data_IF_294774721755
#
_entry.id   IF_294774721755
#
_cell.length_a   1.000
_cell.length_b   1.000
_cell.length_c   1.000
_cell.angle_alpha   90.00
_cell.angle_beta   90.00
_cell.angle_gamma   90.00
#
_symmetry.space_group_name_H-M   'P 1'
#
loop_
_entity.id
_entity.type
_entity.pdbx_description
1 polymer ?
#
# COMPACT_ATOMS: atom_id res chain seq x y z
N UNK A 1 -17.90 -8.90 25.50
CA UNK A 1 -18.37 -8.86 24.25
C UNK A 1 -17.83 -7.97 23.45
N UNK A 2 -16.91 -8.19 22.46
CA UNK A 2 -16.41 -7.42 21.10
C UNK A 2 -17.49 -6.95 20.40
N UNK A 3 -18.43 -7.88 19.52
CA UNK A 3 -18.80 -7.94 18.58
C UNK A 3 -20.31 -9.09 18.79
N UNK A 4 -21.45 -9.01 17.96
CA UNK A 4 -22.56 -9.71 17.99
C UNK A 4 -22.91 -9.99 16.55
N UNK A 5 -22.60 -11.40 15.67
CA UNK A 5 -23.23 -11.13 14.37
C UNK A 5 -24.96 -11.28 14.40
N UNK A 6 -25.10 -10.29 13.21
CA UNK A 6 -26.54 -9.82 13.03
C UNK A 6 -26.84 -9.44 11.84
N UNK A 7 -28.29 -9.45 11.13
CA UNK A 7 -28.93 -9.03 10.08
C UNK A 7 -29.48 -8.21 10.43
N UNK A 8 -29.19 -6.60 10.28
CA UNK A 8 -30.10 -5.99 10.67
C UNK A 8 -29.99 -4.35 9.46
N UNK A 9 -30.88 -3.98 8.71
CA UNK A 9 -30.91 -2.86 8.25
C UNK A 9 -30.95 -3.73 6.82
N UNK A 10 -29.81 -3.13 5.66
CA UNK A 10 -29.89 -3.25 4.55
C UNK A 10 -28.91 -4.41 4.27
N UNK A 11 -29.53 -5.42 4.72
CA UNK A 11 -28.67 -6.46 5.19
C UNK A 11 -29.14 -7.87 4.41
N UNK A 12 -28.22 -9.25 3.20
CA UNK A 12 -29.30 -10.06 3.11
C UNK A 12 -28.47 -11.24 3.68
N UNK A 13 -28.14 -11.46 4.73
CA UNK A 13 -28.22 -12.47 5.85
C UNK A 13 -27.36 -12.16 7.23
N UNK A 14 -27.29 -12.99 8.12
CA UNK A 14 -26.00 -12.59 9.34
C UNK A 14 -25.15 -12.39 8.93
N UNK A 15 -24.17 -10.93 9.23
CA UNK A 15 -22.47 -10.97 8.57
C UNK A 15 -22.02 -10.30 9.82
N UNK A 16 -20.66 -10.23 10.30
CA UNK A 16 -20.16 -9.03 10.95
C UNK A 16 -19.68 -8.10 10.34
N UNK A 17 -20.24 -6.89 10.88
CA UNK A 17 -19.82 -5.81 10.40
C UNK A 17 -18.58 -5.00 11.21
N UNK A 18 -17.58 -4.88 11.19
CA UNK A 18 -16.17 -4.11 11.20
C UNK A 18 -15.75 -2.96 11.22
N UNK A 19 -15.93 -2.02 12.21
CA UNK A 19 -15.48 -0.75 12.01
C UNK A 19 -14.27 0.00 12.58
N UNK A 20 -13.40 -0.21 12.16
CA UNK A 20 -12.39 1.07 13.07
C UNK A 20 -12.55 2.34 12.67
N UNK A 21 -12.77 3.14 13.56
CA UNK A 21 -12.65 4.41 13.45
C UNK A 21 -11.27 5.45 14.86
N UNK A 22 -10.43 6.26 13.93
CA UNK A 22 -10.02 6.90 15.17
C UNK A 22 -9.98 8.45 14.55
N UNK A 23 -10.26 9.35 15.61
CA UNK A 23 -10.44 11.00 15.81
C UNK A 23 -11.57 10.89 14.99
N UNK A 24 -12.98 9.99 14.80
CA UNK A 24 -13.99 10.26 13.84
C UNK A 24 -13.97 9.62 12.57
N UNK A 25 -12.66 9.33 12.01
CA UNK A 25 -12.32 8.93 10.74
C UNK A 25 -12.14 7.05 10.39
N UNK A 26 -12.68 6.86 9.63
CA UNK A 26 -13.20 5.41 9.42
C UNK A 26 -11.97 4.82 8.83
N UNK A 27 -11.06 3.39 9.42
CA UNK A 27 -10.00 3.05 8.99
C UNK A 27 -10.84 1.17 8.82
N UNK A 28 -9.53 1.29 7.77
CA UNK A 28 -9.51 -0.31 7.10
C UNK A 28 -9.54 -1.34 8.43
N UNK A 29 -10.50 -1.74 8.85
CA UNK A 29 -10.56 -3.08 10.25
C UNK A 29 -9.74 -3.93 10.14
N UNK A 30 -8.77 -4.71 8.59
CA UNK A 30 -8.37 -5.64 8.65
C UNK A 30 -6.98 -5.39 8.97
N UNK A 31 -6.75 -3.65 9.31
CA UNK A 31 -5.25 -3.62 10.09
C UNK A 31 -4.96 -3.61 11.05
N UNK A 32 -6.05 -4.02 12.29
CA UNK A 32 -5.99 -3.78 13.50
C UNK A 32 -6.75 -5.08 14.04
N UNK A 33 -7.19 -5.97 13.19
CA UNK A 33 -7.93 -7.57 13.57
C UNK A 33 -7.04 -8.80 12.76
N UNK A 34 -6.33 -9.39 13.79
CA UNK A 34 -5.69 -10.50 13.29
C UNK A 34 -6.94 -12.07 13.04
N UNK A 35 -7.30 -11.81 11.52
CA UNK A 35 -8.53 -12.71 10.82
C UNK A 35 -8.05 -14.06 11.60
N UNK A 36 -7.09 -14.65 12.10
CA UNK A 36 -7.01 -15.85 12.01
C UNK A 36 -7.02 -16.89 11.23
N UNK A 37 -6.19 -16.19 10.15
CA UNK A 37 -6.52 -17.13 8.56
C UNK A 37 -5.63 -18.49 9.04
N UNK A 38 -6.71 -19.44 8.85
CA UNK A 38 -6.44 -20.82 9.50
C UNK A 38 -6.27 -21.60 7.80
N UNK A 39 -6.15 -20.87 6.52
CA UNK A 39 -6.04 -21.42 5.15
C UNK A 39 -7.90 -22.17 4.67
N UNK A 40 -8.43 -21.74 5.54
CA UNK A 40 -10.06 -22.07 5.35
C UNK A 40 -11.28 -21.58 5.17
N UNK A 41 -10.66 -20.34 4.56
CA UNK A 41 -11.40 -19.10 4.66
C UNK A 41 -12.12 -19.44 3.50
N UNK A 42 -14.02 -19.32 3.65
CA UNK A 42 -14.52 -19.76 2.75
C UNK A 42 -15.16 -18.36 2.05
N UNK A 43 -14.62 -17.89 1.08
CA UNK A 43 -15.04 -16.89 0.49
C UNK A 43 -16.80 -16.48 0.36
N UNK A 44 -17.25 -15.97 1.00
CA UNK A 44 -18.55 -15.25 1.05
C UNK A 44 -18.77 -14.85 -0.43
N UNK A 45 -20.14 -15.52 -0.66
CA UNK A 45 -20.73 -15.01 -2.11
C UNK A 45 -21.53 -13.65 -2.19
N UNK A 46 -21.19 -13.00 -2.95
CA UNK A 46 -22.18 -11.75 -3.03
C UNK A 46 -22.11 -10.43 -2.39
N UNK A 47 -20.87 -9.92 -1.82
CA UNK A 47 -21.01 -8.54 -1.43
C UNK A 47 -20.33 -7.73 -2.93
N UNK A 48 -21.80 -6.89 -2.88
CA UNK A 48 -21.27 -5.93 -4.41
C UNK A 48 -20.33 -5.22 -3.95
N UNK A 49 -19.46 -4.97 -4.71
CA UNK A 49 -18.52 -4.44 -5.69
C UNK A 49 -17.12 -4.24 -4.10
N UNK A 50 -17.06 -5.06 -3.39
CA UNK A 50 -15.74 -5.00 -2.93
C UNK A 50 -14.43 -5.61 -3.96
N UNK A 51 -13.16 -5.43 -3.77
CA UNK A 51 -12.31 -6.28 -4.82
C UNK A 51 -12.22 -7.04 -4.32
N UNK A 52 -12.07 -8.15 -5.18
CA UNK A 52 -12.09 -9.76 -4.98
C UNK A 52 -10.75 -9.79 -4.62
N UNK A 53 -10.22 -9.70 -3.62
CA UNK A 53 -9.12 -10.22 -3.29
C UNK A 53 -8.78 -11.50 -3.49
N UNK A 54 -7.74 -11.73 -4.52
CA UNK A 54 -7.67 -12.94 -5.29
C UNK A 54 -6.66 -13.62 -3.42
N UNK A 55 -7.24 -14.38 -3.67
CA UNK A 55 -6.52 -15.78 -2.31
C UNK A 55 -4.96 -16.11 -2.26
N UNK A 56 -4.36 -15.32 -2.95
CA UNK A 56 -2.83 -15.27 -2.88
C UNK A 56 -2.25 -14.38 -3.47
N UNK A 57 -1.74 -13.70 -2.40
CA UNK A 57 -0.78 -12.95 -2.04
C UNK A 57 0.99 -13.17 -3.19
N UNK A 58 0.50 -12.90 -4.63
CA UNK A 58 1.79 -13.45 -5.23
C UNK A 58 3.29 -13.47 -4.57
N UNK A 59 3.75 -14.40 -4.93
CA UNK A 59 5.40 -15.31 -4.27
C UNK A 59 5.79 -13.31 -3.77
N UNK A 60 6.21 -13.08 -2.79
CA UNK A 60 7.10 -12.10 -2.09
C UNK A 60 8.29 -11.75 -3.04
N UNK A 61 8.29 -10.43 -3.29
CA UNK A 61 9.82 -10.55 -4.03
C UNK A 61 11.23 -11.35 -3.31
N UNK A 62 11.55 -11.52 -4.65
CA UNK A 62 12.93 -12.49 -3.85
C UNK A 62 14.02 -11.87 -3.30
N UNK A 63 14.80 -12.47 -2.48
CA UNK A 63 15.72 -11.33 -1.80
C UNK A 63 16.90 -10.51 -2.89
N UNK A 64 17.17 -11.44 -3.82
CA UNK A 64 17.43 -11.03 -4.79
C UNK A 64 17.22 -9.46 -5.63
N UNK A 65 15.64 -9.72 -5.73
CA UNK A 65 14.44 -8.70 -6.22
C UNK A 65 14.37 -7.70 -5.54
N UNK A 66 14.18 -7.58 -4.32
CA UNK A 66 14.50 -6.84 -3.38
C UNK A 66 16.05 -6.26 -3.18
N UNK A 67 17.11 -6.54 -3.26
CA UNK A 67 18.61 -5.99 -2.95
C UNK A 67 18.84 -5.08 -4.35
N UNK A 68 17.84 -5.84 -5.61
CA UNK A 68 17.92 -4.94 -6.96
C UNK A 68 16.91 -3.66 -6.86
N UNK A 69 15.84 -3.71 -6.23
CA UNK A 69 15.10 -2.40 -6.16
C UNK A 69 15.93 -1.74 -4.71
N UNK A 70 16.42 -2.18 -3.94
CA UNK A 70 16.95 -1.12 -2.89
C UNK A 70 18.01 -0.77 -3.18
N UNK A 71 19.10 -1.68 -3.82
CA UNK A 71 20.01 -0.61 -4.68
C UNK A 71 20.28 0.18 -5.77
N UNK A 72 19.05 0.21 -6.80
CA UNK A 72 17.98 1.06 -7.86
C UNK A 72 17.61 2.28 -6.99
N UNK A 73 17.17 2.29 -5.66
CA UNK A 73 16.31 3.28 -5.22
C UNK A 73 17.39 4.28 -4.22
N UNK A 74 18.30 3.52 -3.32
CA UNK A 74 19.66 4.32 -3.12
C UNK A 74 20.60 5.33 -4.20
N UNK A 75 20.49 4.97 -5.23
CA UNK A 75 21.28 6.15 -6.11
C UNK A 75 21.05 7.27 -5.78
N UNK A 76 19.30 7.35 -5.35
CA UNK A 76 18.61 8.82 -5.59
C UNK A 76 18.70 8.97 -4.23
N UNK A 77 18.96 8.64 -3.50
CA UNK A 77 19.01 9.65 -1.80
C UNK A 77 19.20 11.07 -2.24
N UNK A 78 18.47 11.95 -1.58
CA UNK A 78 18.98 13.17 -1.35
C UNK A 78 18.67 14.03 -2.27
N UNK A 79 17.67 13.30 -3.74
CA UNK A 79 17.32 13.60 -4.87
C UNK A 79 16.04 14.78 -3.94
N UNK A 80 16.23 16.01 -4.31
CA UNK A 80 14.43 17.15 -4.00
C UNK A 80 13.44 16.49 -4.88
N UNK A 81 12.14 16.29 -3.81
CA UNK A 81 11.00 16.06 -4.54
C UNK A 81 10.67 17.57 -6.16
N UNK A 82 10.24 16.91 -7.41
CA UNK A 82 9.83 17.86 -8.23
C UNK A 82 8.55 16.66 -8.83
N UNK A 83 7.45 17.96 -8.69
CA UNK A 83 6.17 17.21 -8.86
C UNK A 83 6.20 16.98 -10.51
N UNK A 84 5.79 15.81 -10.80
CA UNK A 84 5.76 15.16 -12.14
C UNK A 84 6.58 14.51 -12.82
N UNK A 85 8.19 14.74 -11.51
CA UNK A 85 9.77 14.08 -12.01
C UNK A 85 9.37 12.53 -12.35
N UNK A 86 10.16 12.22 -12.83
CA UNK A 86 10.39 10.33 -13.62
C UNK A 86 11.31 9.65 -13.86
N UNK A 87 12.48 10.85 -13.52
CA UNK A 87 13.97 10.18 -14.24
C UNK A 87 15.15 11.03 -13.44
N UNK A 88 16.37 10.53 -13.29
CA UNK A 88 17.25 11.15 -12.63
C UNK A 88 17.80 12.27 -13.37
N UNK A 89 17.00 12.79 -14.61
CA UNK A 89 17.53 14.08 -15.50
C UNK A 89 16.17 14.93 -14.92
N UNK A 90 15.02 14.94 -14.19
CA UNK A 90 14.05 15.59 -14.36
C UNK A 90 13.82 16.04 -12.47
N UNK A 91 14.53 14.60 -11.37
CA UNK A 91 14.05 14.80 -10.75
C UNK A 91 13.18 13.92 -10.25
N UNK A 92 12.16 13.55 -8.91
CA UNK A 92 11.32 12.71 -8.86
C UNK A 92 9.95 13.38 -8.01
N UNK A 93 8.58 12.85 -8.39
CA UNK A 93 7.51 12.58 -7.73
C UNK A 93 7.75 11.53 -6.99
N UNK A 94 6.86 11.13 -5.83
CA UNK A 94 6.71 9.96 -4.91
C UNK A 94 6.81 8.46 -5.92
N UNK A 95 5.65 8.74 -6.64
CA UNK A 95 5.08 7.67 -7.76
C UNK A 95 5.71 7.43 -9.18
N UNK A 96 6.44 8.34 -9.35
CA UNK A 96 7.45 9.18 -10.85
C UNK A 96 8.87 8.09 -10.35
N UNK A 97 9.06 8.01 -8.71
CA UNK A 97 10.51 7.23 -8.23
C UNK A 97 10.31 6.34 -8.05
N UNK A 98 8.89 5.61 -7.57
CA UNK A 98 8.67 4.25 -7.01
C UNK A 98 8.75 3.64 -8.80
N UNK A 99 7.83 4.17 -9.86
CA UNK A 99 7.77 3.40 -11.06
C UNK A 99 9.15 3.67 -11.61
N UNK A 100 10.50 4.24 -11.70
CA UNK A 100 11.70 4.10 -12.08
C UNK A 100 12.39 3.01 -11.19
N UNK A 101 12.72 3.12 -10.48
CA UNK A 101 12.98 1.67 -9.28
C UNK A 101 12.65 0.79 -9.61
N UNK A 102 11.49 0.29 -9.86
CA UNK A 102 10.60 -0.59 -9.94
C UNK A 102 10.71 -1.50 -11.49
N UNK A 103 10.71 -0.25 -12.87
CA UNK A 103 11.20 -0.77 -14.17
C UNK A 103 12.91 -1.20 -14.03
N UNK A 104 13.77 -0.49 -13.28
CA UNK A 104 14.62 -1.13 -13.07
C UNK A 104 15.30 -1.80 -12.42
N UNK A 105 14.49 -2.82 -11.67
CA UNK A 105 15.14 -3.95 -10.71
C UNK A 105 13.75 -4.85 -11.48
N UNK A 106 13.47 -5.34 -12.81
CA UNK A 106 12.94 -6.87 -13.20
C UNK A 106 11.39 -6.67 -13.75
N UNK A 107 10.59 -5.15 -13.18
CA UNK A 107 9.73 -5.36 -13.55
C UNK A 107 9.34 -4.06 -15.08
N UNK A 108 8.14 -3.94 -15.95
CA UNK A 108 8.15 -3.36 -16.64
C UNK A 108 6.70 -3.05 -16.69
N UNK A 109 6.27 -1.70 -15.82
CA UNK A 109 4.88 -1.55 -15.42
C UNK A 109 5.10 -0.20 -15.62
N UNK A 110 5.95 0.71 -16.69
CA UNK A 110 5.96 2.30 -17.07
C UNK A 110 5.73 3.35 -16.26
N UNK A 111 5.24 4.32 -16.50
CA UNK A 111 5.04 5.85 -15.47
C UNK A 111 3.79 5.37 -15.24
N UNK A 112 3.63 5.32 -13.73
CA UNK A 112 2.30 4.90 -13.04
C UNK A 112 2.35 6.54 -11.86
N UNK A 113 0.97 6.74 -11.73
CA UNK A 113 0.66 7.69 -10.31
C UNK A 113 0.70 6.97 -9.51
N UNK A 114 0.70 7.27 -8.33
CA UNK A 114 0.47 6.20 -6.78
C UNK A 114 -0.63 5.64 -7.02
N UNK A 115 -1.83 6.16 -7.45
CA UNK A 115 -3.08 4.90 -7.56
C UNK A 115 -2.55 4.38 -8.93
N UNK A 116 -2.47 4.15 -10.04
CA UNK A 116 -2.16 3.49 -10.84
C UNK A 116 -1.09 2.15 -10.08
N UNK A 117 0.11 2.62 -9.54
CA UNK A 117 0.86 1.83 -8.65
C UNK A 117 0.35 0.70 -7.73
N UNK A 118 -0.69 1.14 -7.36
CA UNK A 118 -1.46 0.20 -6.13
C UNK A 118 -2.63 -0.58 -6.96
N UNK A 119 -3.26 0.26 -8.08
CA UNK A 119 -4.16 -0.87 -8.80
C UNK A 119 -3.40 -2.03 -9.28
N UNK A 120 -2.03 -1.89 -9.22
CA UNK A 120 -1.36 -3.22 -10.03
C UNK A 120 -1.20 -3.98 -9.39
N UNK A 121 -0.75 -3.59 -8.03
CA UNK A 121 -0.79 -4.47 -6.80
C UNK A 121 -1.69 -5.05 -6.09
N UNK A 122 -1.19 -6.28 -5.61
CA UNK A 122 -2.32 -7.18 -4.34
C UNK A 122 -2.18 -6.96 -3.45
N UNK A 123 -3.25 -6.14 -2.70
CA UNK A 123 -3.07 -5.62 -0.87
C UNK A 123 -2.26 -7.01 -0.43
N UNK A 124 -1.67 -6.12 0.34
CA UNK A 124 -1.19 -7.01 1.50
C UNK A 124 -1.06 -6.75 2.87
N UNK A 125 -1.40 -7.14 3.86
CA UNK A 125 -1.70 -7.16 5.27
C UNK A 125 -0.77 -7.11 5.89
N UNK A 126 -0.88 -6.60 7.20
CA UNK A 126 0.27 -5.61 8.02
C UNK A 126 1.38 -6.71 8.27
N UNK A 127 0.82 -8.12 8.88
CA UNK A 127 1.11 -9.13 9.76
C UNK A 127 1.92 -9.98 8.20
N UNK A 128 1.41 -10.03 6.58
CA UNK A 128 2.35 -10.35 6.00
C UNK A 128 3.32 -9.48 5.14
N UNK A 129 3.52 -7.85 5.28
CA UNK A 129 4.74 -7.54 4.65
C UNK A 129 5.55 -7.84 4.85
N UNK A 130 6.58 -7.64 3.48
CA UNK A 130 7.63 -7.56 3.43
C UNK A 130 8.80 -6.79 3.11
N UNK A 131 9.79 -6.47 2.98
CA UNK A 131 10.51 -5.55 2.29
C UNK A 131 10.79 -5.72 0.50
N UNK A 132 10.38 -4.82 0.00
CA UNK A 132 10.25 -4.92 -1.50
C UNK A 132 8.78 -4.64 -1.92
N UNK A 133 7.90 -4.92 -0.98
CA UNK A 133 6.11 -4.61 -0.88
C UNK A 133 5.95 -3.02 -1.12
N UNK A 134 5.06 -2.09 -1.55
CA UNK A 134 5.06 -0.56 -1.82
C UNK A 134 3.85 -0.26 -0.29
N UNK A 135 4.29 0.59 -0.20
CA UNK A 135 3.32 1.40 0.92
C UNK A 135 2.77 2.41 0.65
N UNK A 136 1.39 2.24 0.81
CA UNK A 136 0.78 3.19 0.08
C UNK A 136 -0.38 4.28 0.55
N UNK A 137 -0.22 5.46 0.60
CA UNK A 137 -0.54 6.63 1.65
C UNK A 137 -2.06 7.23 0.94
N UNK A 138 -3.11 8.04 1.05
CA UNK A 138 -4.01 9.08 1.27
C UNK A 138 -3.80 10.60 1.82
N UNK A 139 -4.86 11.15 1.43
CA UNK A 139 -5.08 12.72 1.92
C UNK A 139 -3.41 13.46 1.94
N UNK A 140 -2.40 12.98 1.47
CA UNK A 140 -0.82 13.93 1.84
C UNK A 140 -0.74 15.11 1.14
N UNK A 141 -2.15 15.48 -0.08
CA UNK A 141 -2.22 16.42 -0.63
C UNK A 141 -3.98 16.37 -1.03
N UNK A 142 -4.09 17.77 -1.33
CA UNK A 142 -5.70 18.19 -2.22
C UNK A 142 -5.42 17.17 -3.17
N UNK A 143 -5.92 16.06 -3.59
CA UNK A 143 -6.29 15.70 -4.55
C UNK A 143 -7.62 15.48 -5.83
N UNK A 144 -7.84 15.65 -6.71
CA UNK A 144 -9.32 15.67 -7.51
C UNK A 144 -10.04 14.22 -7.04
N UNK A 145 -9.30 13.41 -6.38
CA UNK A 145 -10.41 12.19 -5.66
C UNK A 145 -9.83 12.04 -4.38
N UNK A 146 -10.78 12.45 -3.46
CA UNK A 146 -10.33 12.22 -1.82
C UNK A 146 -10.00 10.92 -1.66
N UNK A 147 -10.66 9.56 -2.34
CA UNK A 147 -10.61 8.47 -1.61
C UNK A 147 -9.45 7.52 -2.47
N UNK A 148 -8.61 8.25 -3.18
CA UNK A 148 -7.81 8.00 -4.05
C UNK A 148 -5.98 7.80 -3.12
N UNK A 149 -5.37 7.15 -3.43
CA UNK A 149 -3.67 7.00 -3.40
C UNK A 149 -3.31 8.31 -3.57
N UNK A 150 -2.69 8.99 -2.47
CA UNK A 150 -2.05 10.08 -2.87
C UNK A 150 -0.37 10.16 -2.67
N UNK A 151 0.60 9.40 -2.22
CA UNK A 151 1.31 9.01 -1.96
C UNK A 151 1.76 7.58 -2.13
N UNK A 152 3.24 6.90 -2.21
CA UNK A 152 3.38 5.59 -2.27
C UNK A 152 5.05 5.65 -2.21
N UNK A 153 5.69 4.67 -1.30
CA UNK A 153 7.21 4.00 -1.04
C UNK A 153 7.47 3.06 -1.13
N UNK A 154 8.72 2.77 -1.36
CA UNK A 154 8.88 0.93 -0.72
C UNK A 154 9.70 0.50 0.69
N UNK A 155 8.70 -0.50 0.99
CA UNK A 155 8.79 -0.72 2.38
C UNK A 155 10.28 -1.39 2.55
N UNK A 156 10.61 -1.00 3.70
CA UNK A 156 12.09 -1.49 3.64
C UNK A 156 12.15 -2.17 5.21
N UNK A 157 11.36 -2.78 5.25
CA UNK A 157 11.42 -3.63 6.80
C UNK A 157 10.93 -2.55 8.03
N UNK A 158 10.80 -3.25 9.34
CA UNK A 158 11.22 -2.21 10.45
C UNK A 158 9.93 -1.05 10.64
N UNK A 159 9.03 -1.20 10.27
CA UNK A 159 8.24 0.20 9.59
C UNK A 159 8.63 1.38 9.43
N UNK A 160 9.43 1.05 7.92
CA UNK A 160 10.11 1.84 7.51
C UNK A 160 10.35 1.62 5.80
N UNK A 161 10.07 3.16 5.07
CA UNK A 161 10.11 2.89 3.75
C UNK A 161 11.29 4.13 3.08
N UNK A 162 11.58 3.47 2.09
CA UNK A 162 12.12 4.56 1.17
C UNK A 162 11.17 5.34 0.39
N UNK A 163 11.50 6.60 -0.10
CA UNK A 163 10.44 7.44 -0.39
C UNK A 163 10.87 8.50 -1.07
N UNK A 164 10.14 8.96 -2.01
CA UNK A 164 10.32 10.53 -2.48
C UNK A 164 9.81 11.75 -1.71
N UNK A 165 9.98 11.84 -0.50
CA UNK A 165 9.82 12.86 0.09
C UNK A 165 10.38 14.25 -0.23
N UNK A 166 10.98 15.28 0.55
CA UNK A 166 11.77 16.71 -0.42
C UNK A 166 13.12 16.65 1.47
N UNK A 167 13.97 16.14 1.29
CA UNK A 167 14.23 15.00 -0.31
C UNK A 167 14.17 13.23 0.09
N UNK A 168 14.35 13.15 -1.51
CA UNK A 168 14.25 11.35 -1.20
C UNK A 168 15.16 10.47 0.10
N UNK A 169 14.49 10.36 0.87
CA UNK A 169 14.99 9.18 1.99
C UNK A 169 14.70 8.20 2.43
N UNK A 170 14.20 7.85 3.77
CA UNK A 170 14.39 6.59 4.52
C UNK A 170 13.32 7.64 5.98
N UNK A 171 11.96 6.90 5.49
CA UNK A 171 10.90 7.22 7.20
C UNK A 171 10.21 6.61 7.48
N UNK A 172 10.49 6.95 8.85
CA UNK A 172 9.70 5.77 9.68
C UNK A 172 7.89 5.94 9.44
N UNK A 173 6.91 4.77 8.86
CA UNK A 173 5.52 5.33 8.91
C UNK A 173 5.10 4.99 9.66
N UNK A 174 5.43 4.38 11.36
CA UNK A 174 4.66 4.42 12.26
C UNK A 174 4.88 6.00 13.19
N UNK A 175 5.40 6.83 12.32
CA UNK A 175 4.60 8.00 12.67
C UNK A 175 3.34 8.83 13.23
N UNK A 176 2.72 9.41 14.06
CA UNK A 176 1.71 9.78 13.68
C UNK A 176 1.18 10.48 12.43
N UNK A 177 1.72 11.13 11.50
CA UNK A 177 1.61 11.73 10.06
C UNK A 177 1.36 10.78 8.94
N UNK A 178 2.46 9.80 9.19
CA UNK A 178 2.33 8.20 8.37
C UNK A 178 0.83 7.44 8.38
N UNK A 179 0.75 7.01 9.73
CA UNK A 179 -0.75 6.54 10.33
C UNK A 179 -1.49 7.17 10.16
N UNK A 180 -1.78 7.84 10.29
CA UNK A 180 -2.99 8.88 9.93
C UNK A 180 -3.28 8.76 8.27
N UNK A 181 -2.59 8.94 7.18
CA UNK A 181 -2.34 8.56 6.40
C UNK A 181 -2.40 7.61 5.17
N UNK A 182 -2.28 6.56 5.84
CA UNK A 182 -1.98 5.36 5.76
C UNK A 182 -2.85 4.64 5.33
N UNK A 183 -2.91 3.99 3.87
CA UNK A 183 -3.84 3.73 2.77
C UNK A 183 -3.40 1.91 2.97
N UNK A 184 -2.46 1.68 2.45
CA UNK A 184 -2.27 -0.20 2.27
C UNK A 184 -1.12 -0.28 2.50
N UNK A 185 -0.66 -1.50 2.39
CA UNK A 185 0.73 -2.29 1.68
C UNK A 185 -0.30 -2.80 0.46
N UNK A 186 0.96 -3.01 -1.20
CA UNK A 186 0.47 -3.83 -1.84
C UNK A 186 1.63 -4.47 -2.53
N UNK A 187 1.85 -5.71 -3.08
CA UNK A 187 2.67 -6.50 -3.55
C UNK A 187 2.98 -6.62 -5.10
N UNK A 188 3.73 -5.77 -6.01
CA UNK A 188 3.85 -6.01 -7.06
C UNK A 188 3.79 -7.35 -7.76
N UNK A 189 3.34 -7.63 -8.69
CA UNK A 189 3.12 -8.87 -9.60
C UNK A 189 4.55 -9.60 -10.08
N UNK A 190 4.15 -11.19 -10.01
CA UNK A 190 5.37 -11.61 -10.16
C UNK A 190 5.71 -11.52 -11.55
#
# INVERSE_FOLDING_TARGET
MIAAAGSTGNSTGPHLHLEVKLNGEYLNPLYFVDTGDDGTGSAIPGAPGGPVIPDYPGEPPTTETYAAMLAEAEKYLGYPYVWGGSSPATSFDCSGFVSWVVNHSGWSVGRLGAQGLYNICTPVSAANVQPGDLVFFWHTYDAPNPNGVTHVGIYVGNGQMLHCGDPISYANINTSYWTQHFYSFGRLPA
#
